data_IF_424018697649
#
_entry.id   IF_424018697649
#
_cell.length_a   1.000
_cell.length_b   1.000
_cell.length_c   1.000
_cell.angle_alpha   90.00
_cell.angle_beta   90.00
_cell.angle_gamma   90.00
#
_symmetry.space_group_name_H-M   'P 1'
#
loop_
_entity.id
_entity.type
_entity.pdbx_description
1 polymer ?
#
# COMPACT_ATOMS: atom_id res chain seq x y z
N UNK A 1 21.26 -30.83 -1.65
CA UNK A 1 20.50 -30.76 -0.13
C UNK A 1 20.39 -28.95 -0.23
N UNK A 2 18.89 -28.58 -0.79
CA UNK A 2 18.33 -27.33 -0.52
C UNK A 2 18.38 -26.28 0.86
N UNK A 3 18.90 -25.20 0.96
CA UNK A 3 19.14 -24.96 2.36
C UNK A 3 17.41 -24.15 2.57
N UNK A 4 17.07 -24.55 3.65
CA UNK A 4 15.91 -23.77 3.73
C UNK A 4 16.80 -22.52 5.03
N UNK A 5 16.35 -21.33 4.72
CA UNK A 5 16.70 -19.62 5.47
C UNK A 5 15.92 -19.97 6.46
N UNK A 6 15.62 -20.06 7.34
CA UNK A 6 14.46 -19.90 8.52
C UNK A 6 14.86 -18.26 8.62
N UNK A 7 13.80 -17.35 7.98
CA UNK A 7 13.85 -16.00 8.11
C UNK A 7 12.52 -15.66 9.15
N UNK A 8 13.82 -14.79 10.16
CA UNK A 8 12.92 -14.41 10.96
C UNK A 8 11.80 -15.45 11.99
N UNK A 9 11.98 -16.64 12.04
CA UNK A 9 11.30 -17.94 13.26
C UNK A 9 9.98 -18.28 12.48
N UNK A 10 9.75 -17.91 11.17
CA UNK A 10 8.30 -17.91 11.19
C UNK A 10 8.63 -19.82 10.06
N UNK A 11 7.38 -20.64 10.62
CA UNK A 11 7.16 -21.86 9.91
C UNK A 11 6.34 -21.23 8.52
N UNK A 12 6.99 -21.07 7.82
CA UNK A 12 6.45 -21.62 6.22
C UNK A 12 5.85 -23.13 6.43
N UNK A 13 4.65 -23.27 6.60
CA UNK A 13 4.07 -24.63 6.51
C UNK A 13 4.69 -25.73 6.19
N UNK A 14 5.50 -26.12 7.48
CA UNK A 14 5.92 -27.27 7.09
C UNK A 14 4.96 -28.55 8.11
N UNK A 15 4.08 -29.28 7.45
CA UNK A 15 3.19 -30.66 8.14
C UNK A 15 4.06 -31.04 9.03
N UNK A 16 3.44 -31.64 9.97
CA UNK A 16 4.51 -32.22 10.92
C UNK A 16 4.10 -33.81 10.61
N UNK A 17 5.64 -34.65 10.24
CA UNK A 17 5.90 -35.76 9.88
C UNK A 17 4.77 -36.80 9.49
N UNK A 18 4.70 -37.04 7.94
CA UNK A 18 4.41 -38.27 7.17
C UNK A 18 4.87 -38.49 5.75
N UNK A 19 5.15 -39.49 5.46
CA UNK A 19 5.03 -39.82 4.34
C UNK A 19 5.84 -39.69 2.88
N UNK A 20 6.03 -39.80 2.12
CA UNK A 20 6.61 -39.82 0.39
C UNK A 20 5.27 -39.38 -0.04
N UNK A 21 4.28 -38.52 -0.24
CA UNK A 21 3.59 -38.17 -1.11
C UNK A 21 2.64 -36.71 -0.70
N UNK A 22 3.60 -35.82 -0.24
CA UNK A 22 3.05 -34.39 -0.10
C UNK A 22 3.32 -33.38 -1.37
N UNK A 23 2.25 -32.80 -2.08
CA UNK A 23 3.13 -31.80 -2.70
C UNK A 23 3.57 -30.57 -2.31
N UNK A 24 4.35 -30.26 -3.05
CA UNK A 24 5.15 -28.98 -2.62
C UNK A 24 4.19 -27.65 -1.90
N UNK A 25 3.93 -27.08 -1.26
CA UNK A 25 3.17 -25.92 -1.41
C UNK A 25 3.64 -24.73 -1.94
N UNK A 26 3.27 -24.61 -3.40
CA UNK A 26 3.64 -23.75 -4.39
C UNK A 26 3.67 -22.07 -3.64
N UNK A 27 5.14 -21.60 -3.56
CA UNK A 27 5.23 -20.11 -3.01
C UNK A 27 4.14 -19.17 -4.08
N UNK A 28 3.97 -19.49 -5.46
CA UNK A 28 3.02 -19.08 -6.27
C UNK A 28 1.98 -18.41 -5.71
N UNK A 29 1.03 -19.71 -4.69
CA UNK A 29 -0.24 -19.12 -4.33
C UNK A 29 -0.30 -18.74 -2.60
N UNK A 30 0.63 -19.04 -1.88
CA UNK A 30 1.01 -18.26 -0.68
C UNK A 30 -0.19 -17.49 -0.42
N UNK A 31 -1.19 -17.76 0.37
CA UNK A 31 -2.00 -16.33 0.95
C UNK A 31 -1.27 -15.65 2.45
N UNK A 32 -2.13 -14.77 2.58
CA UNK A 32 -2.01 -14.03 4.05
C UNK A 32 -2.41 -14.95 5.14
N UNK A 33 -3.18 -15.12 4.90
CA UNK A 33 -4.28 -16.15 6.17
C UNK A 33 -3.31 -17.20 5.93
N UNK A 34 -2.66 -18.10 5.32
CA UNK A 34 -1.75 -18.83 6.06
C UNK A 34 -0.48 -18.79 6.25
N UNK A 35 0.27 -17.64 6.66
CA UNK A 35 1.14 -17.39 7.50
C UNK A 35 0.63 -17.93 8.90
N UNK A 36 1.97 -18.45 9.61
CA UNK A 36 2.05 -18.91 10.64
C UNK A 36 3.16 -18.70 11.09
N UNK A 37 2.88 -17.96 12.45
CA UNK A 37 4.08 -17.00 13.42
C UNK A 37 4.16 -18.50 14.34
N UNK A 38 5.68 -18.64 14.57
CA UNK A 38 5.94 -19.77 15.75
C UNK A 38 5.80 -19.30 17.01
N UNK A 39 5.75 -17.83 17.16
CA UNK A 39 5.80 -17.51 18.48
C UNK A 39 5.01 -15.83 18.75
N UNK A 40 3.88 -16.18 19.15
CA UNK A 40 3.02 -14.97 19.10
C UNK A 40 3.22 -14.21 20.69
N UNK A 41 3.83 -13.06 20.30
CA UNK A 41 3.87 -11.72 21.14
C UNK A 41 2.80 -11.61 22.47
N UNK A 42 1.25 -11.96 22.00
CA UNK A 42 0.09 -11.81 22.82
C UNK A 42 0.06 -12.87 23.40
N UNK A 43 0.64 -14.06 23.50
CA UNK A 43 1.01 -15.62 24.38
C UNK A 43 1.53 -14.49 25.70
N UNK A 44 2.88 -13.36 25.62
CA UNK A 44 3.41 -13.14 26.88
C UNK A 44 2.22 -11.66 27.43
N UNK A 45 1.67 -11.03 26.59
CA UNK A 45 1.07 -9.38 26.82
C UNK A 45 -0.10 -9.66 25.81
N UNK A 46 -1.25 -9.62 25.48
CA UNK A 46 -2.45 -9.40 24.95
C UNK A 46 -2.67 -7.67 24.13
N UNK A 47 -1.75 -6.79 24.92
CA UNK A 47 -1.95 -5.44 24.55
C UNK A 47 -0.64 -5.79 23.20
N UNK A 48 0.27 -6.98 23.05
CA UNK A 48 1.04 -7.26 21.88
C UNK A 48 0.25 -7.62 20.53
N UNK A 49 -0.90 -7.81 20.71
CA UNK A 49 -1.25 -9.15 19.60
C UNK A 49 -1.09 -8.06 18.42
N UNK A 50 -1.20 -6.75 18.38
CA UNK A 50 -1.33 -6.21 17.09
C UNK A 50 -0.01 -6.16 16.36
N UNK A 51 1.13 -6.42 17.10
CA UNK A 51 2.63 -6.36 16.80
C UNK A 51 2.62 -8.11 15.99
N UNK A 52 1.70 -8.98 16.07
CA UNK A 52 1.83 -9.97 15.72
C UNK A 52 1.00 -10.56 14.43
N UNK A 53 0.08 -9.85 14.29
CA UNK A 53 -0.61 -8.90 13.24
C UNK A 53 -0.19 -8.00 11.90
N UNK A 54 1.20 -7.21 12.97
CA UNK A 54 1.94 -6.62 11.49
C UNK A 54 3.22 -7.31 11.21
N UNK A 55 3.48 -8.24 12.19
CA UNK A 55 4.51 -9.47 12.07
C UNK A 55 4.31 -10.57 10.41
N UNK A 56 2.74 -10.54 11.28
CA UNK A 56 2.17 -11.71 9.85
C UNK A 56 2.79 -11.20 8.68
N UNK A 57 1.53 -10.22 8.56
CA UNK A 57 1.58 -9.06 7.30
C UNK A 57 3.36 -8.87 6.43
N UNK A 58 4.36 -7.95 7.43
CA UNK A 58 5.15 -8.10 6.95
C UNK A 58 6.29 -9.25 6.21
N UNK A 59 5.85 -10.49 7.11
CA UNK A 59 6.70 -11.50 6.65
C UNK A 59 6.22 -11.88 5.27
N UNK A 60 4.91 -11.62 5.24
CA UNK A 60 4.56 -12.14 3.96
C UNK A 60 4.99 -11.29 2.49
N UNK A 61 4.81 -10.15 2.99
CA UNK A 61 5.30 -8.90 1.82
C UNK A 61 6.83 -9.60 1.87
N UNK A 62 7.36 -9.84 2.49
CA UNK A 62 9.24 -10.26 3.03
C UNK A 62 9.41 -11.62 2.04
N UNK A 63 8.31 -12.20 1.93
CA UNK A 63 8.12 -13.91 1.29
C UNK A 63 7.65 -13.62 -0.41
N UNK A 64 6.64 -12.66 -0.35
CA UNK A 64 6.37 -12.70 -1.69
C UNK A 64 7.50 -11.34 -3.13
N UNK A 65 8.19 -10.94 -1.67
CA UNK A 65 9.69 -9.90 -2.58
C UNK A 65 10.48 -10.79 -2.75
N UNK A 66 10.65 -11.65 -1.64
CA UNK A 66 11.78 -12.92 -2.76
C UNK A 66 11.46 -13.18 -3.57
N UNK A 67 10.26 -14.40 -3.57
CA UNK A 67 9.36 -15.19 -4.49
C UNK A 67 9.22 -14.48 -5.66
N UNK A 68 9.21 -13.36 -5.53
CA UNK A 68 8.37 -12.40 -7.27
C UNK A 68 8.97 -11.32 -7.70
N UNK A 69 10.11 -10.89 -6.78
CA UNK A 69 10.78 -9.47 -7.64
C UNK A 69 12.09 -10.64 -8.59
N UNK A 70 11.86 -9.84 -9.86
CA UNK A 70 12.71 -10.69 -10.75
C UNK A 70 13.76 -9.66 -10.94
N UNK A 71 14.34 -9.69 -12.27
CA UNK A 71 15.32 -8.71 -12.85
C UNK A 71 14.97 -7.68 -12.78
N UNK A 72 13.57 -7.13 -13.89
CA UNK A 72 13.06 -5.99 -13.48
C UNK A 72 12.66 -4.82 -12.08
N UNK A 73 12.31 -5.53 -11.40
CA UNK A 73 12.54 -4.97 -10.11
C UNK A 73 14.01 -4.40 -9.55
N UNK A 74 15.24 -5.23 -9.73
CA UNK A 74 16.45 -5.21 -9.48
C UNK A 74 17.27 -4.26 -10.14
N UNK A 75 16.66 -4.41 -11.86
CA UNK A 75 17.11 -3.49 -12.59
C UNK A 75 16.65 -1.91 -12.49
N UNK A 76 15.50 -2.08 -11.87
CA UNK A 76 14.78 -0.34 -11.16
C UNK A 76 15.69 -0.03 -10.29
N UNK A 77 16.28 -1.10 -9.05
CA UNK A 77 16.61 0.16 -8.02
C UNK A 77 18.25 -0.54 -8.06
N UNK A 78 18.80 -1.28 -8.78
CA UNK A 78 20.40 -0.83 -9.24
C UNK A 78 20.49 0.32 -10.51
N UNK A 79 19.55 0.54 -11.34
CA UNK A 79 19.72 1.66 -12.09
C UNK A 79 19.34 3.19 -11.03
N UNK A 80 18.78 3.57 -10.27
CA UNK A 80 18.47 4.19 -9.12
C UNK A 80 19.55 3.99 -8.20
N UNK A 81 20.58 3.07 -7.81
CA UNK A 81 21.38 2.84 -6.72
C UNK A 81 22.69 3.46 -7.95
N UNK A 82 22.83 3.30 -8.83
CA UNK A 82 23.64 4.13 -9.87
C UNK A 82 23.95 5.04 -10.09
N UNK A 83 22.14 5.92 -10.46
CA UNK A 83 21.95 7.46 -10.22
C UNK A 83 22.68 8.10 -9.03
N UNK A 84 22.17 7.47 -8.03
CA UNK A 84 22.51 8.47 -6.64
C UNK A 84 24.27 8.37 -6.81
N UNK A 85 24.79 7.23 -7.29
CA UNK A 85 26.36 7.51 -7.14
C UNK A 85 26.68 8.12 -7.92
N UNK A 86 26.44 8.47 -9.24
CA UNK A 86 27.13 9.05 -10.05
C UNK A 86 26.96 10.15 -10.05
N UNK A 87 25.89 10.65 -9.47
CA UNK A 87 25.27 12.34 -8.83
C UNK A 87 25.37 12.68 -8.22
N UNK A 88 26.30 12.30 -6.81
CA UNK A 88 26.41 12.45 -5.60
C UNK A 88 28.16 12.35 -4.76
N UNK A 89 28.75 11.03 -5.63
CA UNK A 89 29.95 10.85 -5.28
C UNK A 89 30.73 11.44 -6.07
N UNK A 90 31.90 12.17 -5.25
CA UNK A 90 33.32 12.74 -5.64
C UNK A 90 33.79 12.01 -6.72
N UNK A 91 34.13 10.81 -6.70
CA UNK A 91 34.99 9.59 -7.06
C UNK A 91 36.33 9.92 -7.38
N UNK A 92 36.91 10.83 -6.67
CA UNK A 92 38.00 11.05 -6.36
C UNK A 92 38.32 12.55 -8.20
N UNK A 93 37.46 13.18 -8.58
CA UNK A 93 37.48 14.22 -8.84
C UNK A 93 38.03 15.48 -8.16
N UNK A 94 37.56 15.46 -7.16
CA UNK A 94 37.65 16.79 -5.92
C UNK A 94 36.69 18.17 -6.18
N UNK A 95 35.60 17.67 -7.62
CA UNK A 95 34.94 18.87 -7.58
C UNK A 95 33.75 18.99 -6.85
N UNK A 96 33.05 18.13 -6.38
CA UNK A 96 32.26 17.66 -4.57
C UNK A 96 33.03 18.56 -3.50
N UNK A 97 34.01 17.62 -3.72
CA UNK A 97 34.80 17.63 -2.65
C UNK A 97 35.55 19.54 -2.06
N UNK A 98 36.01 19.98 -3.15
CA UNK A 98 36.08 21.70 -3.01
C UNK A 98 35.00 22.16 -3.20
N UNK A 99 33.89 22.07 -3.51
CA UNK A 99 32.38 22.67 -3.54
C UNK A 99 32.53 23.15 -4.71
N UNK A 100 33.93 23.30 -5.59
CA UNK A 100 33.75 23.69 -7.09
C UNK A 100 33.65 25.58 -7.18
N UNK A 101 33.79 25.97 -8.20
CA UNK A 101 32.98 27.31 -8.41
C UNK A 101 31.82 27.88 -7.92
N UNK A 102 32.05 28.17 -7.01
CA UNK A 102 30.50 28.63 -6.36
C UNK A 102 30.02 29.83 -6.52
N UNK A 103 30.96 30.64 -7.35
CA UNK A 103 29.98 32.11 -8.00
C UNK A 103 29.52 31.63 -9.22
N UNK A 104 29.04 30.47 -9.96
CA UNK A 104 28.98 30.29 -11.31
C UNK A 104 27.54 28.95 -11.12
N UNK A 105 26.62 29.40 -10.78
CA UNK A 105 25.15 28.86 -10.70
C UNK A 105 24.35 28.39 -12.10
N UNK A 106 23.47 27.57 -12.10
CA UNK A 106 22.90 27.13 -13.04
C UNK A 106 23.62 26.05 -14.41
N UNK A 107 23.32 26.68 -15.91
CA UNK A 107 23.41 26.13 -16.81
C UNK A 107 24.87 26.75 -16.84
N UNK A 108 25.40 27.97 -16.70
CA UNK A 108 27.11 28.40 -16.48
C UNK A 108 27.63 27.44 -15.57
N UNK A 109 27.35 27.43 -14.19
CA UNK A 109 28.22 26.37 -13.31
C UNK A 109 28.28 24.92 -14.52
N UNK A 110 27.14 24.78 -14.95
CA UNK A 110 27.17 23.40 -15.02
C UNK A 110 28.28 22.78 -16.82
N UNK A 111 28.02 24.04 -17.53
CA UNK A 111 29.31 24.22 -18.25
C UNK A 111 30.72 24.40 -18.34
N UNK A 112 31.22 24.68 -16.93
CA UNK A 112 32.39 24.66 -16.51
C UNK A 112 33.02 23.59 -15.70
N UNK A 113 32.06 22.84 -15.29
CA UNK A 113 32.57 21.35 -14.64
C UNK A 113 33.65 20.97 -15.63
N UNK A 114 34.78 20.30 -14.63
CA UNK A 114 35.54 19.06 -15.57
C UNK A 114 34.52 18.09 -16.18
N UNK A 115 35.11 17.62 -17.27
CA UNK A 115 34.70 16.93 -18.62
C UNK A 115 34.21 15.62 -17.36
N UNK A 116 34.64 14.90 -16.79
CA UNK A 116 34.56 13.77 -16.09
C UNK A 116 33.09 14.18 -15.21
N UNK A 117 33.39 15.27 -13.91
CA UNK A 117 31.90 15.77 -13.56
C UNK A 117 30.99 15.92 -14.11
N UNK A 118 30.65 16.18 -15.26
CA UNK A 118 30.40 16.78 -16.38
C UNK A 118 29.39 15.24 -16.82
N UNK A 119 30.30 14.35 -17.33
CA UNK A 119 29.83 12.95 -17.51
C UNK A 119 29.08 12.62 -16.66
N UNK A 120 29.42 12.19 -15.43
CA UNK A 120 28.91 11.98 -13.96
C UNK A 120 27.45 12.06 -14.09
N UNK A 121 27.28 13.62 -13.95
CA UNK A 121 26.18 14.56 -13.59
C UNK A 121 24.77 13.88 -14.73
N UNK A 122 25.94 14.24 -15.82
CA UNK A 122 24.64 13.28 -17.24
C UNK A 122 23.97 12.43 -17.39
N UNK A 123 24.90 11.45 -16.83
CA UNK A 123 24.23 9.93 -16.70
C UNK A 123 23.80 9.37 -15.44
N UNK A 124 23.74 10.51 -14.32
CA UNK A 124 23.08 10.44 -13.36
C UNK A 124 21.40 10.82 -13.83
N UNK A 125 21.95 11.81 -14.23
CA UNK A 125 20.24 12.31 -15.07
C UNK A 125 19.44 11.43 -16.10
N UNK A 126 20.50 11.03 -16.85
CA UNK A 126 19.79 9.88 -17.85
C UNK A 126 19.50 8.38 -17.04
N UNK A 127 20.35 8.18 -16.13
CA UNK A 127 19.24 6.84 -14.85
C UNK A 127 18.29 7.44 -14.45
N UNK A 128 18.13 8.36 -13.76
CA UNK A 128 16.90 9.04 -12.91
C UNK A 128 15.86 8.71 -14.41
N UNK A 129 15.74 9.28 -15.62
CA UNK A 129 15.38 9.13 -16.43
C UNK A 129 14.89 7.48 -17.16
N UNK A 130 15.78 6.83 -16.49
CA UNK A 130 15.47 5.61 -17.17
C UNK A 130 14.64 5.04 -16.12
N UNK A 131 14.76 5.21 -14.26
CA UNK A 131 14.22 4.71 -13.49
C UNK A 131 12.56 5.20 -13.49
N UNK A 132 12.00 6.05 -14.01
CA UNK A 132 11.19 6.67 -13.71
C UNK A 132 10.27 6.27 -15.06
N UNK A 133 10.92 5.74 -16.03
CA UNK A 133 10.30 5.00 -17.62
C UNK A 133 10.40 3.44 -17.04
N UNK A 134 11.31 3.44 -16.72
CA UNK A 134 11.35 1.79 -16.12
C UNK A 134 10.06 1.12 -15.49
N UNK A 135 9.80 2.14 -13.98
CA UNK A 135 8.61 2.30 -13.15
C UNK A 135 7.35 2.07 -13.89
N UNK A 136 7.16 3.69 -14.85
CA UNK A 136 6.05 4.12 -15.59
C UNK A 136 5.62 2.91 -16.34
N UNK A 137 6.15 2.05 -16.98
CA UNK A 137 6.08 0.94 -18.36
C UNK A 137 5.78 0.17 -17.19
N UNK A 138 6.06 -0.99 -15.86
CA UNK A 138 6.21 -1.72 -15.88
C UNK A 138 4.84 -1.57 -14.78
N UNK A 139 4.38 -0.86 -13.88
CA UNK A 139 3.51 -0.70 -13.37
C UNK A 139 2.17 0.32 -13.69
N UNK A 140 1.65 0.00 -14.77
CA UNK A 140 0.53 0.71 -15.63
C UNK A 140 -0.19 1.25 -14.49
N UNK A 141 -0.83 0.69 -13.31
CA UNK A 141 -2.49 0.85 -12.96
C UNK A 141 -1.78 2.09 -11.68
N UNK A 142 -0.44 1.70 -11.86
CA UNK A 142 -0.07 2.85 -10.41
C UNK A 142 0.69 4.10 -11.13
N UNK A 143 0.53 4.50 -12.28
CA UNK A 143 1.11 5.39 -13.37
C UNK A 143 0.62 6.65 -12.57
N UNK A 144 -0.41 7.03 -12.35
CA UNK A 144 -0.47 8.47 -12.36
C UNK A 144 -0.42 8.72 -10.53
N UNK A 145 -0.30 7.53 -9.82
CA UNK A 145 0.13 7.76 -8.52
C UNK A 145 1.43 7.64 -8.38
N UNK A 146 2.43 7.23 -9.46
CA UNK A 146 3.84 7.22 -9.46
C UNK A 146 4.01 8.96 -9.93
N UNK A 147 3.14 9.85 -10.58
CA UNK A 147 3.81 11.10 -10.79
C UNK A 147 4.07 11.57 -9.48
N UNK A 148 2.61 12.05 -8.35
CA UNK A 148 2.09 12.10 -7.19
C UNK A 148 3.88 11.76 -6.15
N UNK A 149 4.01 10.71 -6.54
CA UNK A 149 4.97 9.95 -5.52
C UNK A 149 6.58 10.85 -5.77
N UNK A 150 6.49 10.56 -7.03
CA UNK A 150 7.79 11.12 -7.71
C UNK A 150 7.60 12.55 -7.39
N UNK A 151 6.92 13.64 -8.02
CA UNK A 151 7.07 15.15 -7.31
C UNK A 151 6.98 15.25 -5.76
N UNK A 152 6.34 14.39 -4.93
CA UNK A 152 6.82 14.39 -3.10
C UNK A 152 8.16 14.39 -3.15
N UNK A 153 9.42 13.56 -3.43
CA UNK A 153 10.64 12.97 -3.79
C UNK A 153 11.39 14.95 -3.96
N UNK A 154 10.85 15.17 -5.31
CA UNK A 154 11.40 16.23 -5.80
C UNK A 154 10.96 17.66 -4.49
N UNK A 155 9.95 17.54 -4.20
CA UNK A 155 9.36 19.09 -2.94
C UNK A 155 10.40 18.68 -2.14
N UNK A 156 10.59 17.12 -1.37
CA UNK A 156 11.30 17.52 -0.34
C UNK A 156 12.56 17.73 -0.65
N UNK A 157 13.43 17.08 -1.23
CA UNK A 157 14.59 17.72 -1.75
C UNK A 157 14.49 19.02 -1.94
N UNK A 158 13.99 19.78 -2.54
CA UNK A 158 14.10 21.01 -2.86
C UNK A 158 13.76 21.79 -1.27
N UNK A 159 12.81 21.56 -0.78
CA UNK A 159 12.15 22.12 0.76
C UNK A 159 13.96 21.59 1.57
N UNK A 160 14.48 20.81 1.75
CA UNK A 160 16.03 20.64 2.36
C UNK A 160 16.50 21.02 2.05
N UNK A 161 16.88 21.53 0.94
CA UNK A 161 17.81 22.59 0.05
C UNK A 161 17.87 24.04 0.49
N UNK A 162 16.59 24.32 0.21
CA UNK A 162 15.81 25.71 1.08
C UNK A 162 16.56 25.73 2.94
N UNK A 163 15.99 25.05 3.44
CA UNK A 163 16.63 25.13 4.85
C UNK A 163 18.11 25.01 4.97
N UNK A 164 18.82 24.49 4.19
CA UNK A 164 19.93 24.98 4.36
C UNK A 164 21.04 26.39 3.48
N UNK A 165 20.38 26.38 2.79
CA UNK A 165 20.10 27.90 2.01
C UNK A 165 21.14 28.92 2.71
N UNK A 166 20.25 29.24 4.01
CA UNK A 166 20.39 30.28 4.74
C UNK A 166 21.11 29.87 6.23
N UNK A 167 21.00 28.53 6.48
CA UNK A 167 21.37 27.66 7.43
C UNK A 167 22.29 26.25 7.43
N UNK A 168 23.42 26.28 7.10
CA UNK A 168 24.37 25.66 6.19
C UNK A 168 24.37 24.10 7.73
N UNK A 169 24.08 24.85 8.65
CA UNK A 169 24.54 23.62 9.97
C UNK A 169 22.95 23.06 10.60
N UNK A 170 21.56 23.41 9.41
CA UNK A 170 20.76 22.71 9.84
C UNK A 170 20.37 21.80 10.18
N UNK A 171 19.75 21.37 11.36
CA UNK A 171 18.90 22.24 12.36
C UNK A 171 19.69 22.73 13.15
N UNK A 172 20.53 23.02 12.93
CA UNK A 172 21.42 23.55 14.48
C UNK A 172 21.84 25.01 13.96
N UNK A 173 21.58 25.40 14.90
CA UNK A 173 21.70 27.29 14.56
C UNK A 173 20.49 27.86 13.80
N UNK A 174 19.58 27.16 13.53
CA UNK A 174 18.37 27.37 12.75
C UNK A 174 17.75 28.26 13.19
N UNK A 175 16.74 29.40 12.20
CA UNK A 175 15.76 30.38 13.01
C UNK A 175 14.59 29.46 12.45
N UNK A 176 12.88 30.05 12.73
CA UNK A 176 12.12 29.49 12.36
C UNK A 176 11.22 29.39 10.68
N UNK A 177 12.74 30.62 10.42
CA UNK A 177 12.06 30.77 8.68
C UNK A 177 12.56 29.88 8.33
N UNK A 178 13.55 29.04 8.27
CA UNK A 178 14.60 28.11 7.43
C UNK A 178 13.48 26.65 7.44
N UNK A 179 12.70 26.57 8.99
CA UNK A 179 11.63 25.63 8.23
C UNK A 179 10.68 25.43 7.53
N UNK A 180 10.05 26.82 7.08
CA UNK A 180 8.86 26.74 6.93
C UNK A 180 8.87 26.51 5.52
N UNK A 181 9.90 26.25 4.60
CA UNK A 181 9.36 25.64 3.68
C UNK A 181 10.11 23.97 3.40
N UNK A 182 10.59 23.69 4.14
CA UNK A 182 10.94 22.22 4.72
C UNK A 182 9.41 21.73 5.42
N UNK A 183 8.60 22.22 6.35
CA UNK A 183 7.06 22.08 6.72
C UNK A 183 5.83 21.87 5.63
N UNK A 184 6.81 23.14 4.88
CA UNK A 184 5.73 23.11 3.59
C UNK A 184 5.59 21.56 2.74
N UNK A 185 7.02 21.55 2.40
CA UNK A 185 6.86 20.67 1.47
C UNK A 185 6.85 19.01 2.09
N UNK A 186 6.81 18.64 3.45
CA UNK A 186 6.50 18.02 4.10
C UNK A 186 4.90 18.01 3.94
N UNK A 187 4.33 18.51 4.54
CA UNK A 187 2.68 18.60 4.14
C UNK A 187 2.43 18.30 3.09
N UNK A 188 2.87 18.75 1.71
CA UNK A 188 2.54 18.32 -0.12
C UNK A 188 2.97 17.12 -0.18
N UNK A 189 3.80 16.63 0.51
CA UNK A 189 4.25 15.32 0.38
C UNK A 189 3.01 14.24 1.18
N UNK A 190 2.77 14.77 2.22
CA UNK A 190 1.54 14.14 3.00
C UNK A 190 0.71 14.15 2.46
N UNK A 191 0.18 15.25 1.58
CA UNK A 191 -0.76 14.99 1.27
C UNK A 191 -0.86 14.30 0.17
N UNK A 192 -0.30 14.60 -1.26
CA UNK A 192 0.25 13.98 -2.22
C UNK A 192 0.13 12.13 -1.73
N UNK A 193 1.27 12.00 -0.92
CA UNK A 193 1.20 10.24 -0.37
C UNK A 193 -0.28 9.55 0.17
N UNK A 194 -0.27 10.10 1.22
CA UNK A 194 -1.52 10.15 2.15
C UNK A 194 -3.09 10.29 2.20
N UNK A 195 -3.17 11.50 1.70
CA UNK A 195 -4.65 12.24 1.08
C UNK A 195 -5.04 11.53 -0.19
N UNK A 196 -4.02 11.26 -1.52
CA UNK A 196 -3.99 11.14 -2.73
C UNK A 196 -3.58 9.74 -2.69
N UNK A 197 -2.55 9.38 -2.67
CA UNK A 197 -2.11 8.10 -3.08
C UNK A 197 -2.52 6.79 -1.98
N UNK A 198 -2.58 6.96 -1.01
CA UNK A 198 -2.76 6.16 0.30
C UNK A 198 -4.47 5.61 0.08
N UNK A 199 -5.06 7.10 0.09
CA UNK A 199 -6.49 6.51 -0.29
C UNK A 199 -7.04 6.26 -1.18
N UNK A 200 -6.38 6.44 -2.51
CA UNK A 200 -6.90 5.91 -3.66
C UNK A 200 -6.76 4.28 -3.93
N UNK A 201 -5.68 3.69 -3.33
CA UNK A 201 -5.30 2.14 -3.44
C UNK A 201 -5.96 1.90 -2.41
N UNK A 202 -6.41 2.36 -0.81
CA UNK A 202 -7.15 1.59 0.24
C UNK A 202 -8.56 1.22 -0.89
N UNK A 203 -9.30 2.51 -2.04
CA UNK A 203 -10.36 2.15 -2.15
C UNK A 203 -10.58 1.82 -3.28
N UNK A 204 -9.71 1.28 -4.41
CA UNK A 204 -9.89 0.48 -4.78
C UNK A 204 -9.79 -1.07 -4.75
N UNK A 205 -8.73 -1.36 -3.66
CA UNK A 205 -8.73 -2.52 -3.18
C UNK A 205 -10.28 -2.79 -2.63
N UNK A 206 -10.98 -2.11 -1.37
CA UNK A 206 -11.77 -2.10 -1.02
C UNK A 206 -13.06 -2.69 -2.26
N UNK A 207 -13.19 -2.31 -3.24
CA UNK A 207 -14.34 -1.92 -4.13
C UNK A 207 -13.46 -3.53 -4.98
N UNK A 208 -11.84 -3.69 -5.54
CA UNK A 208 -11.84 -5.09 -6.11
C UNK A 208 -12.29 -6.11 -5.01
N UNK A 209 -12.19 -6.05 -3.66
CA UNK A 209 -12.71 -7.57 -3.09
C UNK A 209 -14.37 -7.67 -3.13
N UNK A 210 -14.62 -6.23 -3.27
CA UNK A 210 -16.54 -6.29 -2.80
C UNK A 210 -16.66 -6.75 -4.54
N UNK A 211 -16.01 -6.45 -5.50
CA UNK A 211 -16.56 -7.25 -6.58
C UNK A 211 -16.08 -8.47 -7.12
N UNK A 212 -14.71 -8.94 -6.83
CA UNK A 212 -14.09 -9.83 -7.13
C UNK A 212 -14.50 -10.86 -6.54
N UNK A 213 -14.59 -10.91 -5.20
CA UNK A 213 -14.40 -11.70 -3.66
C UNK A 213 -15.81 -11.83 -3.10
N UNK A 214 -17.11 -11.02 -3.74
CA UNK A 214 -18.50 -11.28 -3.05
C UNK A 214 -18.77 -13.21 -3.09
N UNK A 215 -18.89 -12.97 -1.91
CA UNK A 215 -20.32 -14.61 -1.51
C UNK A 215 -21.00 -14.24 -1.01
N UNK A 216 -22.05 -14.96 -0.62
CA UNK A 216 -23.09 -15.44 0.25
C UNK A 216 -22.73 -15.23 1.83
N UNK A 217 -21.68 -16.16 1.93
CA UNK A 217 -21.10 -16.52 3.30
C UNK A 217 -19.91 -15.42 3.75
N UNK A 218 -20.37 -14.23 4.67
CA UNK A 218 -19.71 -13.46 4.98
C UNK A 218 -18.19 -13.83 5.83
N UNK A 219 -18.44 -15.02 5.80
CA UNK A 219 -17.00 -15.55 6.03
C UNK A 219 -15.63 -15.68 5.42
N UNK A 220 -16.07 -16.23 3.60
CA UNK A 220 -15.04 -16.03 3.44
C UNK A 220 -14.73 -14.09 2.81
N UNK A 221 -15.59 -13.49 2.65
CA UNK A 221 -15.37 -12.14 2.21
C UNK A 221 -14.66 -11.89 3.35
N UNK A 222 -14.63 -12.26 4.56
CA UNK A 222 -13.44 -11.28 5.43
C UNK A 222 -12.52 -12.01 5.51
N UNK A 223 -12.21 -13.20 5.07
CA UNK A 223 -10.95 -14.12 4.41
C UNK A 223 -10.08 -13.36 3.63
N UNK A 224 -11.01 -12.99 2.33
CA UNK A 224 -10.64 -12.08 1.42
C UNK A 224 -10.19 -11.02 1.73
N UNK A 225 -10.77 -10.05 2.49
CA UNK A 225 -10.35 -8.54 2.99
C UNK A 225 -8.97 -8.73 3.98
N UNK A 226 -8.56 -10.07 4.55
CA UNK A 226 -7.44 -10.39 4.62
C UNK A 226 -6.66 -10.46 4.37
N UNK A 227 -7.01 -11.31 3.44
CA UNK A 227 -5.51 -11.68 2.15
C UNK A 227 -5.23 -10.48 1.79
N UNK A 228 -6.34 -9.79 1.28
CA UNK A 228 -5.88 -8.23 0.44
C UNK A 228 -5.71 -6.83 1.91
N UNK A 229 -4.64 -7.33 2.67
CA UNK A 229 -4.71 -6.60 3.69
C UNK A 229 -3.57 -5.73 3.06
N UNK A 230 -3.55 -4.51 3.12
CA UNK A 230 -3.04 -3.25 2.81
C UNK A 230 -1.54 -2.15 4.25
N UNK A 231 -1.87 -3.21 5.29
CA UNK A 231 -1.03 -2.53 6.36
C UNK A 231 0.31 -2.09 6.57
N UNK A 232 0.45 -3.56 6.23
CA UNK A 232 2.62 -3.34 5.55
C UNK A 232 3.02 -2.91 4.53
N UNK A 233 2.04 -2.49 3.52
CA UNK A 233 2.19 -1.88 2.42
C UNK A 233 1.98 0.05 2.81
N UNK A 234 0.90 0.11 3.67
CA UNK A 234 1.01 1.23 4.46
C UNK A 234 2.27 1.80 5.20
N UNK A 235 2.94 1.30 5.98
CA UNK A 235 4.01 0.87 6.62
C UNK A 235 5.04 1.30 6.13
N UNK A 236 5.10 0.44 4.45
CA UNK A 236 6.60 0.81 3.69
C UNK A 236 6.36 2.00 3.07
N UNK A 237 4.81 2.50 2.69
CA UNK A 237 4.70 3.94 2.08
C UNK A 237 5.04 5.18 3.48
N UNK A 238 4.83 4.97 4.90
CA UNK A 238 5.42 5.64 5.86
C UNK A 238 7.19 5.76 5.99
N UNK A 239 7.45 4.34 5.37
CA UNK A 239 8.90 4.12 6.00
C UNK A 239 9.59 4.74 4.62
N UNK A 240 9.29 4.96 3.37
CA UNK A 240 9.34 5.28 1.86
C UNK A 240 9.45 7.22 2.63
N UNK A 241 8.45 7.61 3.57
CA UNK A 241 8.55 8.89 3.55
C UNK A 241 9.45 9.77 4.19
N UNK A 242 9.86 8.61 5.30
CA UNK A 242 11.24 8.79 6.11
C UNK A 242 12.35 8.73 5.89
N UNK A 243 12.55 8.23 4.39
CA UNK A 243 13.65 7.66 4.15
C UNK A 243 13.86 8.88 2.61
N UNK A 244 13.05 9.39 2.35
CA UNK A 244 13.23 10.37 1.19
C UNK A 244 13.36 11.41 2.15
N UNK A 245 13.07 11.40 3.38
CA UNK A 245 13.49 13.01 4.15
C UNK A 245 15.30 13.10 4.49
N UNK A 246 15.53 11.71 5.34
CA UNK A 246 16.75 11.47 5.52
C UNK A 246 17.77 11.71 4.66
N UNK A 247 17.58 11.05 3.38
CA UNK A 247 18.15 11.22 1.88
C UNK A 247 18.30 12.77 1.59
N UNK A 248 16.75 13.66 1.76
CA UNK A 248 16.94 14.89 1.17
C UNK A 248 17.48 15.83 2.34
N UNK A 249 17.84 15.10 3.51
CA UNK A 249 18.72 16.32 4.80
C UNK A 249 20.42 15.84 4.05
N UNK A 250 20.63 14.50 4.30
CA UNK A 250 21.84 14.03 4.02
C UNK A 250 22.45 14.63 2.69
N UNK A 251 21.74 14.75 1.74
CA UNK A 251 22.31 15.20 0.32
C UNK A 251 22.42 16.84 0.29
N UNK A 252 21.60 17.29 0.80
CA UNK A 252 21.43 19.10 1.27
C UNK A 252 23.03 19.44 1.89
N UNK A 253 22.94 18.59 3.26
CA UNK A 253 24.02 19.01 4.09
C UNK A 253 25.08 18.86 3.72
N UNK A 254 25.34 17.71 2.40
CA UNK A 254 26.48 17.44 2.59
C UNK A 254 27.13 18.64 0.75
N UNK A 255 26.34 19.38 1.51
CA UNK A 255 26.35 20.31 -0.29
C UNK A 255 26.49 22.32 0.55
N UNK A 256 26.33 21.65 1.65
CA UNK A 256 25.71 22.97 2.15
C UNK A 256 26.91 24.10 2.55
N UNK A 257 27.99 23.42 3.20
CA UNK A 257 29.15 23.77 3.42
C UNK A 257 29.66 25.25 2.17
N UNK A 258 29.71 26.16 3.11
CA UNK A 258 30.83 26.87 1.89
C UNK A 258 32.37 27.18 2.28
N UNK A 259 32.71 27.39 1.17
CA UNK A 259 34.39 27.49 0.80
C UNK A 259 34.77 28.63 2.21
N UNK A 260 36.75 28.28 2.56
CA UNK A 260 36.68 27.00 2.89
C UNK A 260 36.68 25.91 3.11
N UNK A 261 36.14 24.70 2.23
CA UNK A 261 35.75 23.43 2.54
C UNK A 261 36.86 22.67 3.99
N UNK A 262 36.48 22.69 4.75
CA UNK A 262 37.72 21.83 6.23
C UNK A 262 37.84 20.67 5.69
N UNK A 263 36.24 19.98 5.66
CA UNK A 263 36.17 18.70 5.31
C UNK A 263 34.90 18.07 5.01
N UNK A 264 35.48 17.48 3.26
CA UNK A 264 34.30 16.90 2.87
C UNK A 264 34.06 15.67 3.56
N UNK A 265 32.54 15.56 3.92
CA UNK A 265 32.02 14.77 4.84
C UNK A 265 31.74 13.41 3.96
N UNK A 266 32.67 12.47 3.88
CA UNK A 266 32.50 11.21 2.98
C UNK A 266 30.58 10.01 3.54
N UNK A 267 30.74 10.19 5.14
CA UNK A 267 29.90 9.84 5.43
C UNK A 267 28.51 10.49 5.45
N UNK A 268 27.93 11.54 5.10
CA UNK A 268 26.84 12.07 4.58
C UNK A 268 26.25 11.85 3.27
N UNK A 269 27.03 12.10 2.58
CA UNK A 269 27.08 11.13 1.09
C UNK A 269 26.82 9.57 1.13
N UNK A 270 27.54 8.76 2.14
CA UNK A 270 27.14 7.61 2.08
C UNK A 270 26.35 7.55 2.82
N UNK A 271 25.36 8.38 3.66
CA UNK A 271 24.11 8.33 4.25
C UNK A 271 23.15 8.65 2.84
N UNK A 272 23.21 9.30 2.27
CA UNK A 272 22.65 10.35 0.92
C UNK A 272 21.91 8.56 0.40
N UNK A 273 23.33 8.00 -0.40
CA UNK A 273 23.20 6.89 -0.89
C UNK A 273 22.53 5.96 -0.71
N UNK A 274 22.78 5.82 0.81
CA UNK A 274 22.19 4.23 1.73
C UNK A 274 20.66 4.34 1.63
N UNK A 275 20.13 6.02 2.35
CA UNK A 275 18.83 6.40 2.48
C UNK A 275 18.31 6.56 1.19
N UNK A 276 18.84 6.92 0.15
CA UNK A 276 18.37 6.67 -1.05
C UNK A 276 18.11 5.35 -2.00
N UNK A 277 18.74 4.38 -1.60
CA UNK A 277 18.72 3.12 -2.42
C UNK A 277 17.91 2.66 -1.85
N UNK A 278 17.33 2.54 0.10
CA UNK A 278 16.39 1.82 0.67
C UNK A 278 14.83 2.55 0.34
N UNK A 279 15.05 4.13 0.38
CA UNK A 279 13.99 4.80 -0.69
C UNK A 279 13.52 4.27 -2.11
N UNK A 280 14.42 3.72 -2.62
CA UNK A 280 13.99 3.37 -4.17
C UNK A 280 13.67 2.26 -3.62
N UNK A 281 13.75 0.84 -3.24
CA UNK A 281 13.60 -0.21 -2.90
C UNK A 281 12.28 0.01 -2.25
N UNK A 282 11.75 0.78 -1.29
CA UNK A 282 10.89 1.00 -0.69
C UNK A 282 9.33 1.96 -2.06
N UNK A 283 9.57 2.54 -2.61
CA UNK A 283 8.83 3.21 -4.13
C UNK A 283 9.19 2.09 -4.91
N UNK A 284 9.91 1.14 -5.26
CA UNK A 284 9.07 -0.42 -6.09
C UNK A 284 8.46 -0.93 -5.87
N UNK A 285 8.35 -1.37 -3.80
CA UNK A 285 7.91 -2.05 -3.24
C UNK A 285 6.44 -1.30 -3.39
N UNK A 286 5.99 0.06 -3.03
CA UNK A 286 4.77 0.84 -2.83
C UNK A 286 4.13 0.24 -4.37
N UNK A 287 4.62 0.60 -5.36
CA UNK A 287 4.09 0.68 -6.60
C UNK A 287 4.17 -0.97 -7.31
N UNK A 288 4.88 -1.57 -6.57
CA UNK A 288 4.62 -3.36 -7.05
C UNK A 288 3.44 -3.95 -6.20
N UNK A 289 3.33 -3.75 -5.22
CA UNK A 289 2.42 -4.63 -4.68
C UNK A 289 0.94 -4.52 -4.77
N UNK A 290 0.31 -2.80 -4.87
CA UNK A 290 -1.08 -3.28 -5.36
C UNK A 290 -1.42 -3.73 -7.21
N UNK A 291 0.22 -3.82 -7.73
CA UNK A 291 -0.17 -4.36 -8.88
C UNK A 291 -0.19 -5.50 -8.80
N UNK A 292 0.66 -6.07 -7.89
CA UNK A 292 0.67 -7.66 -7.42
C UNK A 292 -0.94 -8.23 -7.23
N UNK A 293 -0.89 -7.41 -6.34
CA UNK A 293 -2.52 -7.74 -5.24
C UNK A 293 -3.80 -7.55 -6.39
N UNK A 294 -3.86 -6.41 -7.31
CA UNK A 294 -5.50 -6.54 -8.51
C UNK A 294 -4.99 -6.94 -9.55
N UNK A 295 -3.89 -7.88 -9.72
CA UNK A 295 -3.85 -8.73 -10.95
C UNK A 295 -3.55 -6.95 -12.01
N UNK A 296 -3.43 -8.17 -13.33
CA UNK A 296 -3.55 -7.70 -14.58
C UNK A 296 -5.04 -6.71 -15.28
N UNK A 297 -5.82 -6.37 -13.87
CA UNK A 297 -7.31 -5.93 -14.45
C UNK A 297 -7.00 -4.75 -14.67
N UNK A 298 -7.77 -4.38 -15.92
CA UNK A 298 -7.90 -3.14 -16.45
C UNK A 298 -8.43 -1.85 -15.60
N UNK A 299 -8.57 -2.43 -14.46
CA UNK A 299 -9.10 -0.91 -13.88
C UNK A 299 -7.86 -0.28 -13.32
N UNK A 300 -7.78 1.03 -13.48
CA UNK A 300 -6.70 2.00 -12.83
C UNK A 300 -7.08 2.33 -11.15
N UNK A 301 -5.90 2.26 -10.47
CA UNK A 301 -6.12 2.91 -8.95
C UNK A 301 -6.72 4.01 -8.76
N UNK A 302 -7.88 4.58 -8.71
CA UNK A 302 -8.63 5.68 -8.41
C UNK A 302 -9.17 5.92 -7.47
N UNK A 303 -9.49 6.76 -6.62
CA UNK A 303 -10.57 7.20 -5.58
C UNK A 303 -12.01 7.10 -5.50
N UNK A 304 -13.25 7.23 -5.43
CA UNK A 304 -14.19 6.91 -5.46
C UNK A 304 -15.05 8.47 -6.27
N UNK A 305 -14.25 9.62 -5.87
CA UNK A 305 -14.49 11.15 -6.05
C UNK A 305 -14.00 10.76 -7.66
N UNK A 306 -12.60 10.55 -7.91
CA UNK A 306 -12.04 10.52 -9.30
C UNK A 306 -12.61 9.54 -10.10
N UNK A 307 -13.34 8.60 -9.81
CA UNK A 307 -13.93 7.80 -10.34
C UNK A 307 -15.63 8.49 -10.96
N UNK A 308 -16.02 8.73 -10.26
CA UNK A 308 -17.26 9.79 -10.07
C UNK A 308 -17.38 10.89 -10.75
N UNK A 309 -15.97 11.85 -11.00
CA UNK A 309 -15.74 12.65 -12.00
C UNK A 309 -15.22 12.17 -13.25
N UNK A 310 -14.77 10.52 -13.63
CA UNK A 310 -14.58 10.17 -14.79
C UNK A 310 -15.68 9.60 -15.42
N UNK A 311 -16.67 9.46 -14.43
CA UNK A 311 -17.68 8.75 -15.02
C UNK A 311 -17.63 7.23 -14.90
N UNK A 312 -17.08 6.48 -14.02
CA UNK A 312 -16.40 5.43 -13.91
C UNK A 312 -16.75 4.95 -12.67
N UNK A 313 -17.93 5.56 -11.76
CA UNK A 313 -18.40 5.15 -10.86
C UNK A 313 -19.00 4.06 -10.80
N UNK A 314 -18.45 2.87 -9.87
CA UNK A 314 -19.36 1.72 -9.75
C UNK A 314 -20.93 1.68 -9.25
N UNK A 315 -21.77 1.26 -9.94
CA UNK A 315 -23.55 1.50 -9.05
C UNK A 315 -23.44 1.02 -8.07
N UNK A 316 -24.06 1.88 -6.79
CA UNK A 316 -24.09 1.78 -5.65
C UNK A 316 -24.61 0.17 -5.50
N UNK A 317 -23.69 -0.59 -4.91
CA UNK A 317 -24.35 -1.93 -4.76
C UNK A 317 -25.32 -1.50 -2.90
N UNK A 318 -26.95 -1.68 -3.45
CA UNK A 318 -27.81 -1.11 -2.35
C UNK A 318 -27.56 -2.43 -1.49
N UNK A 319 -27.32 -2.07 -0.07
CA UNK A 319 -27.22 -3.01 1.09
C UNK A 319 -28.90 -3.81 1.31
N UNK A 320 -28.81 -5.10 1.08
CA UNK A 320 -30.37 -5.95 0.99
C UNK A 320 -30.58 -5.55 2.39
N UNK A 321 -32.20 -5.05 2.06
CA UNK A 321 -33.21 -4.57 3.35
C UNK A 321 -33.57 -5.99 4.02
N UNK A 322 -33.50 -5.53 5.56
CA UNK A 322 -34.01 -6.42 6.43
C UNK A 322 -35.05 -6.06 6.78
N UNK A 323 -36.04 -7.12 6.72
CA UNK A 323 -37.70 -6.96 6.77
C UNK A 323 -37.95 -6.38 8.74
N UNK A 324 -38.48 -5.80 8.59
CA UNK A 324 -39.02 -5.45 10.16
C UNK A 324 -40.17 -5.82 10.17
N UNK A 325 -40.18 -6.25 11.58
CA UNK A 325 -41.90 -6.57 12.27
C UNK A 325 -42.77 -5.41 12.40
N UNK A 326 -44.37 -5.21 11.35
CA UNK A 326 -44.90 -4.67 11.42
C UNK A 326 -45.69 -4.47 12.55
N UNK A 327 -45.18 -5.27 13.87
CA UNK A 327 -46.54 -5.20 15.16
C UNK A 327 -45.39 -4.47 15.98
N UNK A 328 -43.96 -4.58 16.35
CA UNK A 328 -42.81 -4.21 17.09
C UNK A 328 -42.07 -3.01 16.59
N UNK A 329 -41.45 -3.70 15.08
CA UNK A 329 -40.48 -2.64 14.04
C UNK A 329 -39.04 -3.80 14.18
N UNK A 330 -39.90 -4.71 15.22
CA UNK A 330 -38.08 -5.45 15.28
C UNK A 330 -37.42 -5.74 14.30
N UNK A 331 -36.25 -6.19 14.20
CA UNK A 331 -35.55 -7.05 12.63
C UNK A 331 -35.88 -8.40 12.49
N UNK A 332 -36.43 -8.71 11.78
CA UNK A 332 -36.96 -10.09 11.38
C UNK A 332 -36.15 -11.30 10.32
N UNK A 333 -35.89 -12.34 10.40
CA UNK A 333 -34.86 -12.74 9.59
C UNK A 333 -34.92 -12.93 8.05
N UNK A 334 -36.27 -12.24 7.65
CA UNK A 334 -36.49 -12.13 6.07
C UNK A 334 -35.26 -11.09 5.51
N UNK A 335 -34.73 -10.90 4.37
CA UNK A 335 -34.26 -10.05 3.86
C UNK A 335 -34.59 -9.70 2.32
N UNK A 336 -34.70 -9.18 1.84
CA UNK A 336 -35.62 -8.15 0.25
C UNK A 336 -33.65 -8.15 -0.89
N UNK A 337 -34.05 -8.18 -1.48
CA UNK A 337 -32.56 -8.15 -2.63
C UNK A 337 -33.46 -7.31 -3.90
N UNK A 338 -32.56 -6.46 -4.60
CA UNK A 338 -32.87 -5.49 -5.45
C UNK A 338 -33.83 -5.82 -6.49
N UNK A 339 -34.01 -7.44 -7.06
CA UNK A 339 -34.98 -8.05 -7.55
C UNK A 339 -36.42 -8.18 -7.05
N UNK A 340 -36.37 -7.38 -6.02
CA UNK A 340 -37.84 -7.90 -5.44
C UNK A 340 -37.64 -9.65 -4.69
N UNK A 341 -36.94 -9.74 -4.51
CA UNK A 341 -36.78 -11.68 -4.61
C UNK A 341 -36.64 -11.08 -2.85
N UNK A 342 -37.24 -11.87 -2.14
CA UNK A 342 -37.55 -12.41 -0.81
C UNK A 342 -36.89 -13.24 -0.63
N UNK A 343 -36.21 -13.34 0.29
CA UNK A 343 -35.68 -14.90 1.02
C UNK A 343 -35.52 -14.90 2.57
N UNK A 344 -35.86 -16.05 2.85
CA UNK A 344 -35.87 -16.29 4.26
C UNK A 344 -35.29 -17.81 4.24
N UNK A 345 -34.69 -18.00 5.79
CA UNK A 345 -34.25 -19.31 5.93
C UNK A 345 -34.93 -20.14 6.04
N UNK A 346 -34.52 -21.42 6.46
CA UNK A 346 -34.95 -22.60 6.88
C UNK A 346 -35.43 -22.52 8.12
N UNK A 347 -36.79 -23.29 8.37
CA UNK A 347 -36.75 -23.17 9.82
C UNK A 347 -36.91 -24.66 10.90
N UNK A 348 -36.32 -25.84 9.66
CA UNK A 348 -35.20 -26.61 10.30
C UNK A 348 -34.03 -26.59 10.74
N UNK A 349 -34.04 -27.50 11.13
CA UNK A 349 -32.23 -27.63 11.17
C UNK A 349 -31.20 -27.79 10.12
N UNK A 350 -31.62 -26.78 9.08
CA UNK A 350 -30.73 -26.19 8.26
C UNK A 350 -30.66 -24.88 8.04
N UNK A 351 -29.29 -24.78 7.19
CA UNK A 351 -28.95 -23.47 7.40
C UNK A 351 -29.16 -22.56 5.68
N UNK A 352 -29.78 -23.29 5.08
CA UNK A 352 -30.29 -22.85 3.39
C UNK A 352 -31.22 -21.96 3.75
N UNK A 353 -31.30 -21.02 3.04
CA UNK A 353 -32.36 -19.86 2.74
C UNK A 353 -32.50 -19.83 0.98
N UNK A 354 -33.93 -19.58 1.09
CA UNK A 354 -34.62 -19.15 -0.81
C UNK A 354 -36.21 -18.70 -0.45
N UNK A 355 -36.80 -18.79 -1.51
CA UNK A 355 -37.84 -18.05 -1.81
C UNK A 355 -39.19 -18.35 -0.79
N UNK A 356 -39.92 -17.75 -0.23
CA UNK A 356 -40.96 -18.21 0.34
C UNK A 356 -41.86 -18.92 0.12
N UNK A 357 -42.41 -20.53 0.57
CA UNK A 357 -43.46 -20.93 -0.08
C UNK A 357 -42.46 -22.38 -1.43
N UNK A 358 -41.26 -21.92 -1.32
CA UNK A 358 -40.47 -23.22 -2.56
C UNK A 358 -39.61 -24.14 -1.68
N UNK A 359 -39.65 -25.26 -2.29
CA UNK A 359 -38.44 -25.96 -1.07
C UNK A 359 -37.01 -25.73 -1.20
N UNK A 360 -36.74 -25.75 -0.19
CA UNK A 360 -34.86 -25.53 0.36
C UNK A 360 -34.25 -26.33 -0.62
N UNK A 361 -32.96 -25.26 -1.31
CA UNK A 361 -32.49 -26.25 -1.94
C UNK A 361 -31.36 -27.27 -1.11
N UNK A 362 -31.09 -27.22 0.18
CA UNK A 362 -30.47 -27.48 0.67
C UNK A 362 -30.89 -28.93 1.46
N UNK A 363 -31.91 -28.84 1.95
CA UNK A 363 -32.98 -29.69 2.97
C UNK A 363 -33.98 -30.44 2.36
N UNK A 364 -34.73 -29.92 1.14
CA UNK A 364 -36.07 -30.18 0.65
C UNK A 364 -37.12 -29.71 1.48
N UNK A 365 -36.96 -29.08 2.65
CA UNK A 365 -38.41 -28.76 3.46
C UNK A 365 -38.94 -27.55 2.91
N UNK A 366 -40.29 -27.74 2.95
CA UNK A 366 -40.96 -26.17 2.57
C UNK A 366 -40.89 -24.86 3.54
N UNK A 367 -40.24 -24.29 2.45
CA UNK A 367 -39.94 -22.89 3.13
C UNK A 367 -41.10 -21.45 3.57
N UNK A 368 -41.12 -21.20 4.70
CA UNK A 368 -42.24 -20.73 5.22
C UNK A 368 -42.73 -19.35 4.45
N UNK A 369 -43.88 -19.38 4.43
CA UNK A 369 -44.65 -18.12 4.30
C UNK A 369 -44.80 -17.37 5.05
N UNK A 370 -44.87 -17.51 6.39
CA UNK A 370 -45.21 -16.78 7.40
C UNK A 370 -43.82 -16.97 8.31
N UNK A 371 -43.31 -15.95 9.12
CA UNK A 371 -42.46 -15.24 9.82
C UNK A 371 -42.69 -15.27 11.36
N UNK A 372 -42.35 -15.81 11.86
CA UNK A 372 -42.28 -15.23 13.72
C UNK A 372 -41.69 -14.52 14.31
N UNK A 373 -42.07 -13.59 14.63
CA UNK A 373 -40.96 -12.38 14.71
C UNK A 373 -40.25 -12.55 16.48
N UNK A 374 -39.02 -12.85 16.45
CA UNK A 374 -38.14 -13.19 18.03
C UNK A 374 -38.49 -12.28 18.74
N UNK A 375 -39.15 -10.81 18.42
CA UNK A 375 -39.32 -9.91 19.59
C UNK A 375 -40.35 -10.20 20.30
N UNK A 376 -41.49 -10.65 19.30
CA UNK A 376 -42.92 -10.27 20.13
C UNK A 376 -43.74 -11.51 19.63
N UNK A 377 -43.16 -12.64 19.40
CA UNK A 377 -43.72 -13.95 18.68
C UNK A 377 -45.05 -13.86 17.77
N UNK A 378 -45.25 -12.74 16.92
CA UNK A 378 -46.31 -12.34 16.26
C UNK A 378 -46.29 -13.40 15.12
N UNK A 379 -47.21 -14.13 14.79
CA UNK A 379 -46.64 -14.82 13.36
C UNK A 379 -47.43 -13.80 12.10
N UNK A 380 -46.50 -13.30 11.24
CA UNK A 380 -47.03 -12.32 10.21
C UNK A 380 -46.10 -12.92 8.73
N UNK A 381 -47.30 -12.60 7.46
CA UNK A 381 -46.87 -12.88 6.21
C UNK A 381 -45.88 -12.66 5.76
N UNK A 382 -44.56 -12.91 4.98
CA UNK A 382 -43.66 -12.74 4.62
C UNK A 382 -43.01 -11.02 3.95
N UNK A 383 -44.57 -10.86 3.48
CA UNK A 383 -44.42 -9.57 2.96
C UNK A 383 -44.74 -8.61 3.22
N UNK A 384 -45.69 -8.63 4.65
CA UNK A 384 -45.79 -7.57 5.38
C UNK A 384 -44.55 -6.93 6.50
N UNK A 385 -43.54 -7.95 6.00
CA UNK A 385 -41.94 -6.94 7.41
C UNK A 385 -41.66 -6.29 5.98
N UNK A 386 -42.37 -5.77 4.89
CA UNK A 386 -41.19 -5.06 3.77
C UNK A 386 -42.35 -3.99 3.30
N UNK A 387 -43.71 -4.08 3.83
CA UNK A 387 -44.12 -3.18 3.49
C UNK A 387 -44.68 -2.07 4.30
N UNK A 388 -43.97 -0.92 3.69
CA UNK A 388 -43.78 0.56 4.09
C UNK A 388 -45.00 1.44 5.26
N UNK A 389 -45.51 1.68 5.86
CA UNK A 389 -46.68 2.42 6.89
C UNK A 389 -46.87 3.13 5.77
N UNK A 390 -46.34 3.74 5.34
CA UNK A 390 -46.79 5.13 4.40
C UNK A 390 -47.11 4.74 3.33
N UNK A 391 -48.10 4.34 3.17
CA UNK A 391 -49.28 4.66 1.70
C UNK A 391 -50.57 5.06 2.42
N UNK A 392 -50.82 5.90 2.82
CA UNK A 392 -51.36 7.42 2.96
C UNK A 392 -51.17 8.52 2.54
#
# INVERSE_FOLDING_TARGET
MPYSVPLFGAIVGEGEQAGADVPRVDLGSLRLTDVQLRYRLSERDERLGFLDIFREDLIFHMAMIRSRWGVGEMTCVGLAFAALVLGSWDLGVGELATGGDYNRVGLTGFRNLSDFSLMMALLSLISWTGVFITMWSKYPIMRENLVYLWLGMIVIQLGSINAHSNSPDFPTGSTGADWVMLVMSNLILFFLAIVVVHRAVIETRDIHVQERHAHPDPRVVQKAWRDHSLRAWSLSLGAWMIMINVMSWSGAHAIAQRPPIEEYSNLLVAMFVITGLIASAFLVHVLWYPQFMLGEAEDRIQSVRAREVAGDAPEPIQEAEQGKCPICSGSTPAVRHEGGRIEVPCSESCSGSGKPGTKCPECDAPLPIRIECPSCRSNTTVVSHFSRPEAW
#
